data_IF_547215823020
#
_entry.id   IF_547215823020
#
_cell.length_a   1.000
_cell.length_b   1.000
_cell.length_c   1.000
_cell.angle_alpha   90.00
_cell.angle_beta   90.00
_cell.angle_gamma   90.00
#
_symmetry.space_group_name_H-M   'P 1'
#
loop_
_entity.id
_entity.type
_entity.pdbx_description
1 polymer ?
#
# COMPACT_ATOMS: atom_id res chain seq x y z
N UNK A 1 -4.99 20.95 -33.51
CA UNK A 1 -6.37 20.88 -34.40
C UNK A 1 -6.62 19.27 -34.59
N UNK A 2 -6.04 18.65 -34.40
CA UNK A 2 -6.41 17.24 -34.72
C UNK A 2 -7.63 16.23 -33.84
N UNK A 3 -7.27 17.01 -32.56
CA UNK A 3 -8.43 16.46 -31.39
C UNK A 3 -10.08 16.94 -31.55
N UNK A 4 -10.06 18.11 -32.33
CA UNK A 4 -11.53 18.13 -32.65
C UNK A 4 -12.21 17.76 -33.52
N UNK A 5 -11.37 16.61 -34.30
CA UNK A 5 -12.45 16.25 -35.56
C UNK A 5 -12.17 14.73 -35.21
N UNK A 6 -11.56 14.06 -34.40
CA UNK A 6 -11.75 12.54 -34.02
C UNK A 6 -12.70 12.10 -32.68
N UNK A 7 -13.55 11.66 -32.90
CA UNK A 7 -14.42 11.03 -32.01
C UNK A 7 -14.58 9.57 -30.72
N UNK A 8 -13.44 8.99 -31.77
CA UNK A 8 -12.34 7.77 -31.04
C UNK A 8 -11.09 8.09 -31.38
N UNK A 9 -9.90 7.71 -30.78
CA UNK A 9 -8.58 7.04 -30.97
C UNK A 9 -8.59 5.80 -30.59
N UNK A 10 -7.74 5.03 -31.59
CA UNK A 10 -7.69 3.48 -31.58
C UNK A 10 -6.49 3.04 -31.12
N UNK A 11 -6.19 1.89 -30.73
CA UNK A 11 -4.41 1.19 -30.32
C UNK A 11 -4.15 0.59 -31.39
N UNK A 12 -2.68 0.75 -31.84
CA UNK A 12 -1.97 -0.29 -32.72
C UNK A 12 -2.06 -1.57 -32.33
N UNK A 13 -1.79 -2.54 -32.65
CA UNK A 13 -1.72 -4.29 -32.12
C UNK A 13 -0.55 -4.26 -31.18
N UNK A 14 0.42 -3.83 -31.91
CA UNK A 14 1.90 -3.31 -30.80
C UNK A 14 1.20 -3.01 -29.09
N UNK A 15 0.84 -1.86 -29.15
CA UNK A 15 0.21 -1.24 -28.10
C UNK A 15 -0.73 -1.99 -27.25
N UNK A 16 -1.81 -2.80 -27.96
CA UNK A 16 -2.73 -3.68 -27.29
C UNK A 16 -2.36 -4.77 -26.47
N UNK A 17 -0.91 -5.54 -27.35
CA UNK A 17 0.19 -6.53 -26.67
C UNK A 17 0.54 -5.88 -24.93
N UNK A 18 0.59 -4.90 -25.58
CA UNK A 18 1.66 -4.61 -24.33
C UNK A 18 0.20 -4.15 -23.37
N UNK A 19 -0.85 -3.35 -23.28
CA UNK A 19 -1.86 -3.10 -22.40
C UNK A 19 -2.61 -4.42 -21.88
N UNK A 20 -2.13 -5.80 -23.11
CA UNK A 20 -2.91 -7.34 -22.29
C UNK A 20 -1.59 -7.54 -21.35
N UNK A 21 -0.41 -7.37 -21.44
CA UNK A 21 0.42 -7.89 -20.66
C UNK A 21 0.52 -7.14 -19.31
N UNK A 22 0.30 -5.85 -18.80
CA UNK A 22 0.13 -4.84 -17.70
C UNK A 22 -0.87 -4.82 -17.36
N UNK A 23 -1.94 -5.16 -18.00
CA UNK A 23 -3.37 -5.12 -17.21
C UNK A 23 -3.82 -5.98 -15.81
N UNK A 24 -3.59 -7.17 -15.84
CA UNK A 24 -4.00 -7.79 -14.60
C UNK A 24 -3.42 -7.17 -13.14
N UNK A 25 -1.85 -6.74 -13.58
CA UNK A 25 -1.16 -6.15 -12.54
C UNK A 25 -1.33 -4.98 -11.91
N UNK A 26 -1.97 -4.20 -12.73
CA UNK A 26 -2.48 -2.39 -12.72
C UNK A 26 -4.20 -2.59 -12.21
N UNK A 27 -4.97 -3.80 -12.56
CA UNK A 27 -6.33 -3.70 -12.30
C UNK A 27 -6.03 -4.76 -10.65
N UNK A 28 -4.91 -5.04 -10.22
CA UNK A 28 -5.22 -6.04 -9.00
C UNK A 28 -5.37 -4.50 -7.80
N UNK A 29 -6.38 -5.16 -6.82
CA UNK A 29 -6.87 -4.20 -6.06
C UNK A 29 -5.55 -4.28 -4.87
N UNK A 30 -5.90 -3.27 -3.98
CA UNK A 30 -4.75 -2.64 -2.66
C UNK A 30 -5.41 -2.67 -1.76
N UNK A 31 -5.11 -3.29 -0.26
CA UNK A 31 -5.87 -2.75 0.40
C UNK A 31 -5.03 -1.42 1.82
N UNK A 32 -6.05 -0.54 2.57
CA UNK A 32 -4.91 0.75 2.82
C UNK A 32 -5.36 1.93 1.47
N UNK A 33 -4.68 2.95 2.47
CA UNK A 33 -4.42 3.98 1.82
C UNK A 33 -3.71 4.02 0.64
N UNK A 34 -2.84 3.10 0.42
CA UNK A 34 -1.47 2.66 -0.80
C UNK A 34 -2.81 2.74 -2.37
N UNK A 35 -3.65 1.38 -1.72
CA UNK A 35 -5.16 0.79 -2.30
C UNK A 35 -5.71 1.80 -2.81
N UNK A 36 -6.07 2.99 -1.87
CA UNK A 36 -6.91 4.16 -2.72
C UNK A 36 -6.39 5.23 -3.21
N UNK A 37 -5.48 5.38 -3.01
CA UNK A 37 -4.31 6.43 -3.90
C UNK A 37 -3.72 5.87 -5.01
N UNK A 38 -3.27 4.18 -5.35
CA UNK A 38 -3.30 3.62 -6.76
C UNK A 38 -4.60 3.32 -7.49
N UNK A 39 -5.87 3.11 -6.74
CA UNK A 39 -6.41 2.78 -7.47
C UNK A 39 -6.93 3.28 -8.87
N UNK A 40 -7.46 2.34 -9.28
CA UNK A 40 -7.89 3.19 -10.96
C UNK A 40 -6.92 3.69 -11.71
N UNK A 41 -5.33 2.80 -11.61
CA UNK A 41 -4.16 2.81 -11.99
C UNK A 41 -4.39 2.52 -13.68
N UNK A 42 -5.19 1.13 -14.04
CA UNK A 42 -5.82 1.02 -15.82
C UNK A 42 -6.33 2.55 -16.07
N UNK A 43 -7.51 2.80 -15.56
CA UNK A 43 -8.20 4.35 -16.28
C UNK A 43 -7.10 5.28 -16.82
N UNK A 44 -5.91 5.45 -15.46
CA UNK A 44 -5.59 6.59 -15.71
C UNK A 44 -4.26 6.13 -16.83
N UNK A 45 -3.45 4.85 -16.42
CA UNK A 45 -2.98 4.83 -17.78
C UNK A 45 -3.33 4.74 -19.51
N UNK A 46 -4.29 4.18 -19.33
CA UNK A 46 -5.24 4.31 -20.51
C UNK A 46 -4.98 6.03 -20.93
N UNK A 47 -5.61 7.20 -20.52
CA UNK A 47 -5.65 8.56 -20.56
C UNK A 47 -4.32 8.78 -20.79
N UNK A 48 -3.40 8.72 -19.72
CA UNK A 48 -1.90 8.88 -19.91
C UNK A 48 -1.54 8.78 -21.53
N UNK A 49 -1.50 7.52 -22.11
CA UNK A 49 -1.43 7.16 -23.50
C UNK A 49 -2.07 8.16 -24.55
N UNK A 50 -3.32 7.92 -24.29
CA UNK A 50 -4.15 8.72 -25.04
C UNK A 50 -3.79 10.55 -25.34
N UNK A 51 -3.69 10.88 -24.31
CA UNK A 51 -2.86 12.43 -24.31
C UNK A 51 -1.65 12.42 -25.04
N UNK A 52 -0.10 11.11 -24.72
CA UNK A 52 0.86 11.08 -25.32
C UNK A 52 0.77 11.03 -27.14
N UNK A 53 -0.09 10.39 -27.26
CA UNK A 53 -0.53 10.11 -28.83
C UNK A 53 -1.11 11.48 -29.14
N UNK A 54 -2.00 11.88 -28.33
CA UNK A 54 -2.52 13.43 -29.19
C UNK A 54 -1.71 14.40 -29.00
N UNK A 55 -0.70 14.56 -27.96
CA UNK A 55 0.30 15.50 -27.91
C UNK A 55 1.38 15.60 -29.24
N UNK A 56 1.57 14.00 -29.40
CA UNK A 56 2.15 13.95 -30.83
C UNK A 56 1.49 13.48 -31.78
N UNK A 57 0.24 14.48 -31.93
CA UNK A 57 -0.55 14.48 -33.17
C UNK A 57 -0.86 12.89 -34.05
N UNK A 58 -0.08 11.45 -33.08
CA UNK A 58 -0.42 10.44 -33.98
C UNK A 58 -2.29 9.89 -33.64
N UNK A 59 -2.32 9.38 -34.45
CA UNK A 59 -4.05 9.30 -35.33
C UNK A 59 -4.47 7.80 -33.96
N UNK A 60 -3.25 6.95 -33.68
CA UNK A 60 -3.83 6.20 -33.10
C UNK A 60 -2.74 5.88 -31.53
N UNK A 61 -2.84 5.52 -31.01
CA UNK A 61 -2.05 5.30 -29.47
C UNK A 61 -0.98 4.23 -29.77
N UNK A 62 0.37 4.04 -29.79
CA UNK A 62 1.34 3.07 -30.30
C UNK A 62 1.67 3.25 -29.08
N UNK A 63 3.00 2.25 -29.28
CA UNK A 63 3.63 1.16 -27.71
C UNK A 63 4.55 2.30 -27.34
N UNK A 64 5.20 3.08 -27.69
CA UNK A 64 5.81 4.40 -26.66
C UNK A 64 5.10 5.27 -25.65
N UNK A 65 3.72 5.69 -26.32
CA UNK A 65 2.81 6.62 -25.75
C UNK A 65 2.37 5.52 -24.48
N UNK A 66 1.99 4.20 -24.82
CA UNK A 66 1.71 2.96 -23.15
C UNK A 66 2.54 2.73 -22.42
N UNK A 67 3.75 3.06 -23.05
CA UNK A 67 5.20 2.75 -22.02
C UNK A 67 5.41 3.99 -21.53
N UNK A 68 5.16 4.87 -22.18
CA UNK A 68 5.48 6.60 -21.22
C UNK A 68 4.41 6.48 -20.52
N UNK A 69 2.86 6.07 -20.52
CA UNK A 69 1.80 6.00 -19.62
C UNK A 69 1.75 5.47 -18.12
N UNK A 70 2.59 4.30 -18.55
CA UNK A 70 3.11 2.87 -17.48
C UNK A 70 4.21 3.72 -16.62
N UNK A 71 5.30 4.51 -17.50
CA UNK A 71 6.36 4.74 -16.35
C UNK A 71 5.75 5.99 -15.84
N UNK A 72 4.76 6.70 -16.01
CA UNK A 72 4.59 7.86 -15.13
C UNK A 72 3.58 6.85 -13.57
N UNK A 73 3.07 5.89 -14.24
CA UNK A 73 2.20 5.42 -13.07
C UNK A 73 3.01 4.57 -12.15
N UNK A 74 4.30 4.18 -12.58
CA UNK A 74 5.57 3.57 -11.60
C UNK A 74 5.89 4.46 -10.79
N UNK A 75 6.31 5.18 -11.48
CA UNK A 75 6.59 6.48 -10.55
C UNK A 75 5.78 7.24 -9.78
N UNK A 76 4.25 7.29 -9.69
CA UNK A 76 2.98 7.67 -8.73
C UNK A 76 3.22 6.17 -7.72
N UNK A 77 2.85 4.87 -8.33
CA UNK A 77 3.23 3.78 -7.51
C UNK A 77 4.48 4.15 -6.15
N UNK A 78 5.63 4.16 -6.95
CA UNK A 78 6.77 4.37 -5.81
C UNK A 78 6.76 5.64 -4.87
N UNK A 79 6.12 6.45 -5.51
CA UNK A 79 6.01 7.81 -4.52
C UNK A 79 5.07 7.51 -3.57
N UNK A 80 4.04 6.56 -3.91
CA UNK A 80 2.66 6.62 -3.09
C UNK A 80 3.10 5.36 -1.86
N UNK A 81 4.08 4.59 -2.04
CA UNK A 81 4.51 3.70 -1.36
C UNK A 81 5.59 4.24 -0.39
N UNK A 82 6.58 5.12 -0.64
CA UNK A 82 7.39 6.27 -0.07
C UNK A 82 6.33 7.32 0.66
N UNK A 83 4.90 7.55 0.61
CA UNK A 83 4.14 8.72 1.65
C UNK A 83 3.60 7.78 2.43
N UNK A 84 2.98 6.74 1.86
CA UNK A 84 1.82 6.09 2.78
C UNK A 84 2.36 4.41 3.21
N UNK A 85 3.46 3.85 2.57
CA UNK A 85 3.87 2.94 3.25
C UNK A 85 2.91 2.26 3.44
N UNK A 86 3.06 1.44 3.99
CA UNK A 86 2.32 -0.17 4.58
C UNK A 86 1.10 0.71 5.33
N UNK A 87 0.96 2.00 6.03
CA UNK A 87 -0.12 2.76 6.61
C UNK A 87 -1.41 1.78 6.26
N UNK A 88 -2.33 1.34 7.28
CA UNK A 88 -3.79 1.04 7.06
C UNK A 88 -4.51 1.94 6.77
N UNK A 89 -4.77 3.16 7.00
CA UNK A 89 -5.25 4.53 7.17
C UNK A 89 -6.38 4.26 8.34
N UNK A 90 -5.91 3.53 9.45
CA UNK A 90 -6.43 3.91 10.70
C UNK A 90 -5.29 4.48 11.51
N UNK A 91 -5.36 5.57 12.35
CA UNK A 91 -4.43 6.17 13.17
C UNK A 91 -4.51 5.24 14.21
N UNK A 92 -4.94 4.63 14.90
CA UNK A 92 -4.65 4.29 15.85
C UNK A 92 -3.93 2.72 15.76
N UNK A 93 -4.77 1.99 14.89
CA UNK A 93 -4.01 0.97 14.38
C UNK A 93 -2.46 1.43 13.92
N UNK A 94 -2.15 2.59 12.55
CA UNK A 94 -1.22 2.66 12.49
C UNK A 94 0.09 3.00 13.24
N UNK A 95 -0.61 4.05 14.86
CA UNK A 95 0.50 4.35 15.57
C UNK A 95 0.92 2.79 16.64
N UNK A 96 0.14 2.19 16.93
CA UNK A 96 0.15 0.96 17.28
C UNK A 96 1.80 -0.02 16.91
N UNK A 97 0.93 -0.32 15.47
CA UNK A 97 2.17 -1.12 14.47
C UNK A 97 3.32 -0.37 14.42
N UNK A 98 3.34 0.82 14.22
CA UNK A 98 4.88 1.51 14.57
C UNK A 98 5.67 1.41 15.56
N UNK A 99 5.03 1.06 17.29
CA UNK A 99 5.41 0.78 17.90
C UNK A 99 5.94 -0.44 18.26
N UNK A 100 5.17 -1.63 17.96
CA UNK A 100 5.22 -2.71 17.76
C UNK A 100 6.85 -3.06 16.58
N UNK A 101 6.68 -2.36 15.49
CA UNK A 101 8.11 -2.26 15.26
C UNK A 101 9.30 -1.97 15.69
N UNK A 102 9.29 -0.81 16.74
CA UNK A 102 10.10 -0.72 17.55
C UNK A 102 10.08 -1.56 18.59
N UNK A 103 9.86 -2.65 19.34
CA UNK A 103 9.61 -3.29 20.21
C UNK A 103 9.45 -4.55 19.35
N UNK A 104 10.39 -4.57 18.40
CA UNK A 104 10.39 -6.27 17.76
C UNK A 104 10.33 -7.05 18.31
N UNK A 105 11.42 -7.03 19.13
CA UNK A 105 11.65 -8.54 20.44
C UNK A 105 11.30 -8.97 21.12
N UNK A 106 10.74 -7.74 21.77
CA UNK A 106 10.18 -7.70 23.29
C UNK A 106 8.56 -7.85 22.74
N UNK A 107 7.64 -7.52 21.80
CA UNK A 107 7.04 -7.30 21.86
C UNK A 107 5.74 -6.13 22.91
N UNK A 108 4.50 -6.35 22.80
CA UNK A 108 4.07 -5.19 23.73
C UNK A 108 3.06 -5.84 24.85
N UNK A 109 2.98 -5.45 26.31
CA UNK A 109 1.33 -6.22 26.47
C UNK A 109 0.43 -4.57 25.80
N UNK A 110 -0.61 -5.59 26.56
CA UNK A 110 -2.18 -4.57 26.66
C UNK A 110 -1.69 -3.46 27.52
N UNK A 111 -1.27 -3.05 28.50
CA UNK A 111 -0.77 -1.94 29.24
C UNK A 111 -0.14 -1.28 28.39
N UNK A 112 1.13 -1.56 27.57
CA UNK A 112 2.24 -1.15 27.55
C UNK A 112 1.27 -0.17 25.96
N UNK A 113 0.06 -0.99 25.22
CA UNK A 113 -0.19 -0.36 24.30
C UNK A 113 -1.13 0.98 24.34
N UNK A 114 -1.96 0.73 26.05
CA UNK A 114 -2.83 1.76 25.93
C UNK A 114 -1.74 3.18 26.83
N UNK A 115 -0.91 2.92 27.24
CA UNK A 115 0.25 4.05 27.84
C UNK A 115 0.66 4.64 26.65
N UNK A 116 0.69 4.04 25.50
CA UNK A 116 1.24 4.48 24.35
C UNK A 116 0.22 5.67 23.51
N UNK A 117 -1.00 5.45 23.91
CA UNK A 117 -2.60 7.18 23.90
C UNK A 117 -2.40 7.69 25.06
N UNK A 118 -1.47 7.57 26.37
CA UNK A 118 -1.88 8.40 27.58
C UNK A 118 -2.89 8.31 28.08
N UNK A 119 -3.85 6.84 27.82
CA UNK A 119 -5.27 6.58 28.52
C UNK A 119 -5.82 7.03 27.38
N UNK A 120 -5.86 7.90 26.46
CA UNK A 120 -7.09 8.86 25.92
C UNK A 120 -7.88 8.23 24.86
N UNK A 121 -7.41 7.31 24.07
CA UNK A 121 -8.00 5.99 23.41
C UNK A 121 -8.48 5.05 24.61
N UNK A 122 -9.80 4.88 24.32
CA UNK A 122 -10.55 3.89 24.86
C UNK A 122 -10.33 2.46 24.80
N UNK A 123 -10.58 1.30 25.55
CA UNK A 123 -9.91 0.17 25.82
C UNK A 123 -10.65 -0.42 24.11
N UNK A 124 -12.22 -0.21 24.16
CA UNK A 124 -12.81 -0.38 22.72
C UNK A 124 -12.19 -0.36 21.20
N UNK A 125 -11.69 1.16 21.21
CA UNK A 125 -11.22 1.30 20.42
C UNK A 125 -10.01 0.90 19.98
N UNK A 126 -9.18 0.33 21.30
CA UNK A 126 -7.77 -0.07 20.80
C UNK A 126 -7.80 -2.01 20.45
N UNK A 127 -8.53 -2.44 21.04
CA UNK A 127 -9.48 -3.64 20.88
C UNK A 127 -9.61 -3.72 19.26
N UNK A 128 -10.20 -2.80 18.41
CA UNK A 128 -11.07 -2.88 17.33
C UNK A 128 -9.44 -2.73 16.34
N UNK A 129 -8.70 -1.65 16.59
CA UNK A 129 -7.21 -1.46 16.21
C UNK A 129 -6.53 -2.80 16.57
N UNK A 130 -6.44 -3.42 16.97
CA UNK A 130 -5.78 -4.62 17.35
C UNK A 130 -6.36 -5.70 16.55
N UNK A 131 -7.34 -5.76 16.19
CA UNK A 131 -8.44 -6.94 15.48
C UNK A 131 -8.02 -6.51 14.13
N UNK A 132 -8.12 -5.69 13.75
CA UNK A 132 -7.74 -5.20 12.80
C UNK A 132 -6.67 -5.20 11.86
N UNK A 133 -5.34 -5.15 12.70
CA UNK A 133 -4.37 -5.67 12.56
C UNK A 133 -3.83 -6.91 12.24
N UNK A 134 -4.52 -7.64 12.88
CA UNK A 134 -4.37 -9.12 13.60
C UNK A 134 -5.07 -9.74 12.10
N UNK A 135 -6.74 -9.32 11.73
CA UNK A 135 -7.06 -9.61 10.09
C UNK A 135 -6.34 -9.03 9.22
N UNK A 136 -5.38 -8.62 8.65
CA UNK A 136 -4.99 -8.47 8.45
C UNK A 136 -2.79 -8.86 7.99
N UNK A 137 -2.93 -9.93 9.78
CA UNK A 137 -1.68 -10.61 9.51
C UNK A 137 -0.65 -9.57 10.03
N UNK A 138 -0.87 -8.18 10.45
CA UNK A 138 0.15 -7.41 10.58
C UNK A 138 1.02 -7.75 12.19
N UNK A 139 0.38 -8.31 13.04
CA UNK A 139 0.28 -8.36 14.03
C UNK A 139 0.21 -9.92 14.58
N UNK A 140 1.06 -10.37 15.59
CA UNK A 140 0.77 -11.87 16.28
C UNK A 140 0.81 -11.87 17.62
N UNK A 141 -0.49 -12.29 18.17
CA UNK A 141 -0.76 -12.24 19.83
C UNK A 141 0.27 -13.74 20.28
N UNK A 142 1.13 -13.60 21.36
CA UNK A 142 1.23 -14.84 22.44
C UNK A 142 0.91 -14.51 23.43
N UNK A 143 0.37 -15.50 24.29
CA UNK A 143 0.02 -15.55 25.55
C UNK A 143 1.10 -15.89 26.64
N UNK A 144 1.76 -15.15 27.08
CA UNK A 144 2.83 -15.36 28.32
C UNK A 144 2.52 -15.47 29.59
N UNK A 145 3.15 -16.68 30.09
CA UNK A 145 2.82 -17.24 31.89
C UNK A 145 3.45 -16.67 32.28
N UNK A 146 3.18 -15.44 33.06
CA UNK A 146 4.33 -14.79 34.33
C UNK A 146 4.23 -14.89 35.24
N UNK A 147 3.99 -16.36 35.98
CA UNK A 147 4.09 -17.21 37.37
C UNK A 147 2.57 -16.20 38.16
N UNK A 148 1.98 -15.65 37.42
CA UNK A 148 0.47 -14.93 37.55
C UNK A 148 -0.87 -14.76 36.96
N UNK A 149 -1.55 -14.20 36.69
CA UNK A 149 -2.26 -14.14 35.62
C UNK A 149 -1.69 -14.16 34.04
N UNK A 150 -2.15 -15.06 33.70
CA UNK A 150 -1.74 -14.66 32.15
C UNK A 150 -2.06 -13.54 30.95
N UNK A 151 -0.76 -13.34 30.07
CA UNK A 151 -0.56 -12.02 29.74
C UNK A 151 -0.45 -12.24 28.11
N UNK A 152 -1.18 -11.59 27.79
CA UNK A 152 -0.94 -11.50 26.20
C UNK A 152 -0.36 -10.17 25.64
N UNK A 153 1.33 -10.63 24.90
CA UNK A 153 1.80 -9.93 24.10
C UNK A 153 2.22 -10.33 22.82
N UNK A 154 1.98 -8.54 22.05
CA UNK A 154 1.39 -8.33 20.69
C UNK A 154 2.65 -8.30 19.91
N UNK A 155 3.64 -8.69 18.92
CA UNK A 155 4.52 -8.65 18.16
C UNK A 155 4.28 -8.06 16.97
N UNK A 156 4.83 -7.34 16.07
CA UNK A 156 5.33 -7.09 14.76
C UNK A 156 4.95 -8.18 13.71
N UNK A 157 4.02 -8.60 13.32
CA UNK A 157 3.59 -9.94 12.20
C UNK A 157 4.14 -9.12 10.53
N UNK A 158 4.32 -10.54 9.67
CA UNK A 158 4.35 -10.00 8.54
C UNK A 158 6.00 -10.39 7.85
N UNK A 159 6.05 -10.04 6.47
CA UNK A 159 7.47 -9.91 5.93
C UNK A 159 7.97 -8.74 6.20
N UNK A 160 7.52 -7.62 7.60
CA UNK A 160 9.07 -6.73 7.82
C UNK A 160 9.47 -7.25 8.68
N UNK A 161 9.43 -8.70 9.56
CA UNK A 161 10.22 -9.06 10.63
C UNK A 161 11.47 -9.13 9.56
N UNK A 162 11.62 -9.62 8.44
CA UNK A 162 13.02 -10.11 7.55
C UNK A 162 13.49 -8.31 6.93
N UNK A 163 13.25 -7.73 7.10
CA UNK A 163 13.38 -6.08 6.82
C UNK A 163 14.43 -5.28 7.89
N UNK A 164 13.56 -5.42 8.68
CA UNK A 164 13.95 -4.84 10.16
C UNK A 164 15.14 -5.25 10.92
N UNK A 165 14.80 -6.58 10.85
CA UNK A 165 16.43 -7.39 11.27
C UNK A 165 17.92 -7.49 10.69
N UNK A 166 17.58 -7.24 9.03
CA UNK A 166 18.84 -6.64 8.29
C UNK A 166 19.08 -5.52 8.40
N UNK A 167 18.09 -4.17 9.04
CA UNK A 167 19.01 -2.87 9.05
C UNK A 167 19.39 -2.34 10.87
N UNK A 168 18.48 -3.38 12.02
CA UNK A 168 19.24 -3.59 13.24
C UNK A 168 20.74 -4.45 13.10
N UNK A 169 20.99 -4.84 12.28
CA UNK A 169 22.53 -5.85 12.62
C UNK A 169 23.84 -4.57 11.38
N UNK A 170 23.18 -3.86 10.80
CA UNK A 170 24.12 -2.69 10.10
C UNK A 170 24.59 -1.66 10.81
N UNK A 171 24.28 -1.29 12.02
CA UNK A 171 24.59 -0.45 12.62
C UNK A 171 25.79 -0.72 13.80
#
# INVERSE_FOLDING_TARGET
MLAKTRQAVSMTTGARKVWESVYPKLSEGRDGLLGSATARAEAQCLRLALLYALLDEQPEIDVAHRLAGIAVLEYCDATARFVFGDAIGDRVADDIRRALLRSWDTGMSRTDIRNLFNRHESGERIEQALDLLDKRGQVRRERRNTGGRPEDIWYAGGATEATYATKAGRA
#
